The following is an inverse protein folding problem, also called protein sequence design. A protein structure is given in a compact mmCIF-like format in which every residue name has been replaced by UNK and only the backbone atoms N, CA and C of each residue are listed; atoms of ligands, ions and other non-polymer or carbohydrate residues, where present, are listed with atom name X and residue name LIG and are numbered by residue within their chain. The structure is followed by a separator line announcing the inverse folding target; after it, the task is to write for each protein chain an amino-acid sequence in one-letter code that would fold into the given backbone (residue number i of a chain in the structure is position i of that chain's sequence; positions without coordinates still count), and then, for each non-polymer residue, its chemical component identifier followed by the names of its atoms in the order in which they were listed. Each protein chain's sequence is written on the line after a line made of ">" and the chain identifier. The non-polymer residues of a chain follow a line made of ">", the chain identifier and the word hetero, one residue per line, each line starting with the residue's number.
data_IF_863771850216
#
_entry.id   IF_863771850216
#
_cell.length_a   1.000
_cell.length_b   1.000
_cell.length_c   1.000
_cell.angle_alpha   90.00
_cell.angle_beta   90.00
_cell.angle_gamma   90.00
#
_symmetry.space_group_name_H-M   'P 1'
#
loop_
_entity.id
_entity.type
_entity.pdbx_description
1 polymer ?
#
# COMPACT_ATOMS: atom_id res chain seq x y z
N UNK A 1 19.27 6.75 0.62
CA UNK A 1 19.31 4.96 1.44
C UNK A 1 18.45 4.72 -0.17
N UNK A 2 18.33 3.11 0.19
CA UNK A 2 17.40 2.29 -1.07
C UNK A 2 16.79 1.19 0.02
N UNK A 3 15.92 1.17 0.08
CA UNK A 3 15.36 -0.15 0.44
C UNK A 3 14.42 -0.70 -0.49
N UNK A 4 14.19 -2.63 -0.45
CA UNK A 4 13.58 -3.12 -0.98
C UNK A 4 12.30 -3.38 -0.31
N UNK A 5 11.03 -3.54 -0.28
CA UNK A 5 10.03 -3.80 0.47
C UNK A 5 9.26 -4.90 0.02
N UNK A 6 8.34 -5.50 0.99
CA UNK A 6 7.75 -6.86 0.04
C UNK A 6 6.34 -6.26 -0.19
N UNK A 7 5.90 -6.21 -1.78
CA UNK A 7 5.06 -5.40 -2.38
C UNK A 7 4.65 -3.92 -1.77
N UNK A 8 3.67 -3.15 -2.90
CA UNK A 8 4.04 -1.32 -2.75
C UNK A 8 2.36 -1.64 -2.59
N UNK A 9 1.33 -2.68 -2.57
CA UNK A 9 0.06 -2.69 -2.73
C UNK A 9 -0.58 -2.65 -4.49
N UNK A 10 -1.56 -2.07 -4.14
CA UNK A 10 -2.63 -2.36 -5.76
C UNK A 10 -2.69 -1.51 -6.77
N UNK A 11 -2.68 -1.02 -7.65
CA UNK A 11 -2.51 0.06 -8.71
C UNK A 11 -4.34 -0.02 -8.86
N UNK A 12 -5.18 1.80 -8.77
CA UNK A 12 -5.90 1.70 -8.93
C UNK A 12 -6.46 1.57 -10.53
N UNK A 13 -7.37 0.61 -10.73
CA UNK A 13 -7.97 0.11 -12.00
C UNK A 13 -8.08 1.93 -13.17
N UNK A 14 -7.96 1.76 -14.06
CA UNK A 14 -8.05 2.87 -15.53
C UNK A 14 -6.83 2.52 -16.35
N UNK A 15 -6.42 3.16 -17.39
CA UNK A 15 -5.21 3.81 -17.89
C UNK A 15 -4.02 4.28 -16.72
N UNK A 16 -3.23 3.44 -17.23
CA UNK A 16 -1.60 3.21 -16.48
C UNK A 16 -1.12 5.02 -16.49
N UNK A 17 -1.05 5.17 -15.30
CA UNK A 17 -0.80 6.17 -14.60
C UNK A 17 0.13 6.60 -13.38
N UNK A 18 0.98 7.74 -12.96
CA UNK A 18 1.57 7.43 -12.00
C UNK A 18 0.13 7.73 -10.73
N UNK A 19 -1.17 8.87 -11.06
CA UNK A 19 -1.97 8.62 -10.23
C UNK A 19 -2.63 7.38 -10.04
N UNK A 20 -2.05 6.71 -10.39
CA UNK A 20 -2.77 5.10 -9.97
C UNK A 20 -2.21 4.26 -9.20
N UNK A 21 -0.78 4.34 -8.58
CA UNK A 21 -0.25 3.90 -7.93
C UNK A 21 -0.19 4.04 -6.50
N UNK A 22 -0.45 3.16 -5.68
CA UNK A 22 -0.28 3.36 -4.27
C UNK A 22 1.17 4.15 -3.94
N UNK A 23 0.90 5.08 -3.04
CA UNK A 23 2.49 6.12 -2.74
C UNK A 23 2.62 5.69 -0.93
N UNK A 24 3.80 5.35 -0.73
CA UNK A 24 4.59 5.46 0.11
C UNK A 24 4.05 6.41 1.20
N UNK A 25 3.97 6.44 2.34
CA UNK A 25 3.43 7.37 3.26
C UNK A 25 3.73 7.00 4.46
N UNK A 26 4.71 6.32 5.28
CA UNK A 26 5.28 5.75 6.44
C UNK A 26 5.89 5.06 6.39
N UNK A 27 7.58 5.37 6.71
CA UNK A 27 7.94 6.69 7.01
C UNK A 27 8.08 7.67 6.24
N UNK A 28 7.88 9.25 5.86
CA UNK A 28 7.82 10.13 5.43
C UNK A 28 9.33 10.13 4.82
N UNK A 29 8.93 10.70 3.48
CA UNK A 29 10.37 11.00 2.85
C UNK A 29 10.70 9.52 1.98
N UNK A 30 10.17 8.30 1.85
CA UNK A 30 10.35 7.62 0.90
C UNK A 30 9.48 8.15 -0.78
N UNK A 31 9.92 7.46 -1.57
CA UNK A 31 9.58 7.42 -3.06
C UNK A 31 9.74 6.24 -3.79
N UNK A 32 9.34 6.04 -4.62
CA UNK A 32 9.65 4.90 -5.92
C UNK A 32 11.09 5.15 -7.01
N UNK A 33 11.84 4.02 -6.65
CA UNK A 33 12.75 4.45 -7.71
C UNK A 33 12.33 4.70 -8.99
N UNK A 34 12.82 5.76 -9.85
CA UNK A 34 12.17 6.21 -11.18
C UNK A 34 11.88 5.05 -11.82
N UNK A 35 12.51 4.29 -12.36
CA UNK A 35 12.71 2.72 -13.32
C UNK A 35 11.86 1.41 -13.02
N UNK A 36 11.15 1.82 -11.29
CA UNK A 36 10.08 0.83 -11.31
C UNK A 36 9.14 1.81 -10.61
N UNK A 37 8.14 0.89 -9.53
CA UNK A 37 6.76 1.08 -9.35
C UNK A 37 6.09 0.01 -7.99
N UNK A 38 4.96 0.32 -7.95
CA UNK A 38 4.82 -1.03 -6.96
C UNK A 38 4.77 -1.81 -7.54
N UNK A 39 5.44 -3.15 -7.04
CA UNK A 39 5.16 -4.08 -7.16
C UNK A 39 4.46 -4.77 -6.65
N UNK A 40 3.90 -6.59 -7.04
CA UNK A 40 3.59 -6.81 -5.95
C UNK A 40 4.47 -8.12 -5.14
N UNK A 41 5.47 -8.44 -5.73
CA UNK A 41 6.51 -9.31 -5.05
C UNK A 41 7.77 -8.49 -3.97
N UNK A 42 8.17 -6.84 -4.63
CA UNK A 42 9.14 -6.41 -4.55
C UNK A 42 8.89 -4.46 -5.08
N UNK A 43 8.91 -3.70 -4.06
CA UNK A 43 8.87 -2.27 -4.26
C UNK A 43 10.28 -1.69 -3.84
N UNK A 44 11.11 -1.44 -4.69
CA UNK A 44 11.84 -0.61 -4.11
C UNK A 44 11.99 1.28 -4.02
N UNK A 45 12.37 1.62 -3.07
CA UNK A 45 12.05 2.63 -2.60
C UNK A 45 13.65 3.53 -2.14
N UNK A 46 13.46 4.55 -2.63
CA UNK A 46 14.52 5.91 -2.20
C UNK A 46 14.22 6.90 -0.99
N UNK A 47 15.36 7.33 -0.53
CA UNK A 47 15.02 8.38 0.47
C UNK A 47 15.97 8.77 1.34
N UNK A 48 15.40 9.42 2.37
CA UNK A 48 16.53 9.51 3.58
C UNK A 48 16.39 8.59 4.66
N UNK A 49 14.60 8.23 4.67
CA UNK A 49 14.23 7.34 6.00
C UNK A 49 14.45 6.06 5.14
N UNK A 50 14.72 5.86 3.86
CA UNK A 50 15.45 3.94 3.73
C UNK A 50 16.69 3.72 4.59
N UNK A 51 17.58 4.96 4.83
CA UNK A 51 18.71 4.41 5.15
C UNK A 51 18.86 4.09 6.75
N UNK A 52 17.47 4.22 7.69
CA UNK A 52 17.39 3.94 8.60
C UNK A 52 16.69 3.08 8.86
N UNK A 53 15.42 2.43 7.75
CA UNK A 53 14.77 1.03 8.02
C UNK A 53 15.80 -0.28 8.14
N UNK A 54 15.34 -1.28 8.92
CA UNK A 54 15.79 -2.43 8.59
C UNK A 54 14.82 -3.68 8.41
N UNK A 55 15.51 -4.67 7.89
CA UNK A 55 14.47 -5.65 7.37
C UNK A 55 13.42 -6.44 8.62
N UNK A 56 12.38 -6.34 8.59
CA UNK A 56 11.36 -6.47 9.27
C UNK A 56 10.68 -4.93 9.63
N UNK A 57 11.11 -4.20 9.34
CA UNK A 57 10.54 -2.94 10.05
C UNK A 57 9.42 -2.37 8.40
N UNK A 58 7.97 -2.15 9.19
CA UNK A 58 7.06 -1.42 7.88
C UNK A 58 6.97 -0.33 7.25
N UNK A 59 6.70 -0.73 6.02
CA UNK A 59 6.50 0.61 5.18
C UNK A 59 4.74 0.67 4.57
N UNK A 60 4.15 1.64 5.01
CA UNK A 60 3.12 1.96 4.81
C UNK A 60 2.74 2.71 3.56
N UNK A 61 1.87 2.08 2.91
CA UNK A 61 1.31 2.89 1.67
C UNK A 61 -0.36 3.54 1.49
N UNK A 62 -0.39 4.89 1.18
CA UNK A 62 -1.92 5.08 0.90
C UNK A 62 -2.31 4.39 -0.44
N UNK A 63 -3.48 3.62 -0.81
CA UNK A 63 -3.89 3.15 -1.91
C UNK A 63 -4.40 4.60 -2.88
N UNK A 64 -4.55 4.43 -4.11
CA UNK A 64 -4.73 5.24 -5.03
C UNK A 64 -6.71 4.87 -5.25
N UNK A 65 -6.78 3.90 -4.96
CA UNK A 65 -8.48 3.65 -4.84
C UNK A 65 -9.11 2.90 -3.93
N UNK A 66 -10.07 2.85 -3.12
CA UNK A 66 -10.79 2.07 -2.13
C UNK A 66 -10.58 0.74 -2.72
N UNK A 67 -11.67 0.62 -3.60
CA UNK A 67 -11.82 -0.83 -4.35
C UNK A 67 -11.20 -1.19 -4.49
N UNK A 68 -10.07 -1.16 -4.90
CA UNK A 68 -9.15 -2.24 -5.70
C UNK A 68 -8.48 -3.09 -4.19
N UNK A 69 -8.60 -2.43 -2.85
CA UNK A 69 -8.25 -3.40 -1.48
C UNK A 69 -9.96 -3.87 -1.20
N UNK A 70 -10.83 -3.17 -1.33
CA UNK A 70 -12.25 -4.32 -0.83
C UNK A 70 -12.21 -5.46 -1.60
N UNK A 71 -11.84 -5.27 -2.92
CA UNK A 71 -11.72 -6.61 -4.21
C UNK A 71 -11.11 -7.68 -3.67
N UNK A 72 -9.76 -7.48 -2.79
CA UNK A 72 -8.86 -8.81 -2.83
C UNK A 72 -8.83 -8.87 -0.92
N UNK A 73 -8.94 -7.66 -0.29
CA UNK A 73 -8.61 -8.25 1.52
C UNK A 73 -10.80 -8.89 1.76
N UNK A 74 -10.02 -9.66 2.61
CA UNK A 74 -11.84 -9.74 3.55
C UNK A 74 -12.41 -8.73 4.54
N UNK A 75 -11.32 -7.85 4.84
CA UNK A 75 -11.33 -7.22 6.43
C UNK A 75 -10.71 -5.91 6.11
N UNK A 76 -11.17 -4.11 6.60
CA UNK A 76 -10.69 -3.62 6.89
C UNK A 76 -10.22 -2.95 8.44
N UNK A 77 -9.13 -2.72 8.74
CA UNK A 77 -9.11 -2.33 9.90
C UNK A 77 -9.64 -1.18 10.14
N UNK A 78 -10.24 -0.22 11.12
CA UNK A 78 -10.51 1.06 11.34
C UNK A 78 -9.44 1.30 12.65
N UNK A 79 -8.78 2.21 12.24
CA UNK A 79 -7.42 3.15 13.22
C UNK A 79 -8.00 4.11 13.75
N UNK A 80 -7.92 4.22 15.06
CA UNK A 80 -8.09 5.96 15.73
C UNK A 80 -6.90 5.71 16.49
N UNK A 81 -5.71 7.07 16.07
CA UNK A 81 -4.41 7.09 16.82
C UNK A 81 -3.77 5.38 16.24
N UNK A 82 -3.23 4.99 17.82
CA UNK A 82 -2.61 3.82 17.72
C UNK A 82 -3.14 2.27 18.15
N UNK A 83 -4.64 2.99 18.00
CA UNK A 83 -5.84 1.61 18.23
C UNK A 83 -5.98 1.32 17.44
N UNK A 84 -6.56 -0.16 16.83
CA UNK A 84 -7.61 -0.47 15.94
C UNK A 84 -8.80 -0.65 16.70
N UNK A 85 -9.75 0.27 16.25
CA UNK A 85 -10.88 0.40 17.21
C UNK A 85 -12.25 -0.63 16.63
N UNK A 86 -12.03 -0.88 15.25
CA UNK A 86 -12.77 -1.90 14.53
C UNK A 86 -12.49 -2.59 13.94
N UNK A 87 -12.85 -4.04 13.19
CA UNK A 87 -12.89 -4.42 12.51
C UNK A 87 -14.24 -4.69 11.46
N UNK A 88 -14.14 -4.02 10.21
CA UNK A 88 -15.16 -4.44 9.15
C UNK A 88 -15.59 -5.36 8.01
N UNK A 89 -16.13 -6.28 7.23
CA UNK A 89 -16.02 -6.86 6.16
C UNK A 89 -15.69 -5.85 5.29
N UNK A 90 -14.99 -6.38 4.38
CA UNK A 90 -15.11 -5.52 2.74
C UNK A 90 -16.08 -6.79 1.91
N UNK A 91 -16.70 -6.22 0.94
CA UNK A 91 -17.60 -6.96 0.39
C UNK A 91 -17.38 -8.09 -0.61
N UNK A 92 -15.81 -8.67 -0.51
CA UNK A 92 -15.31 -10.09 -0.72
C UNK A 92 -15.23 -10.26 0.52
N UNK A 93 -15.26 -10.06 1.79
CA UNK A 93 -15.60 -10.47 3.20
C UNK A 93 -16.94 -11.28 3.45
N UNK A 94 -17.72 -10.38 2.87
CA UNK A 94 -19.02 -10.69 2.64
C UNK A 94 -19.77 -11.46 1.87
N UNK A 95 -18.64 -12.14 0.62
CA UNK A 95 -18.54 -12.80 -0.70
C UNK A 95 -19.53 -12.68 -1.48
N UNK A 96 -19.10 -11.20 -1.62
CA UNK A 96 -20.09 -10.71 -2.58
C UNK A 96 -18.97 -10.39 -3.54
N UNK A 97 -19.61 -10.58 -5.39
CA UNK A 97 -18.93 -9.98 -6.10
C UNK A 97 -19.88 -8.75 -7.11
N UNK A 98 -18.95 -7.42 -7.25
CA UNK A 98 -19.40 -6.49 -7.82
C UNK A 98 -18.89 -5.88 -9.02
N UNK A 99 -19.26 -4.99 -10.39
CA UNK A 99 -18.29 -4.64 -11.67
C UNK A 99 -17.30 -3.36 -11.79
#
# INVERSE_FOLDING_TARGET
>A
GAVTVLGGGYPASGPAGRDRLPVPWLPRGLSYDPREGAGEVQTPLLGAAAADLRVGDRVWFRHAKAGELCERFETLHLVEGDRVVASVPTYRGEGKTFL
#
